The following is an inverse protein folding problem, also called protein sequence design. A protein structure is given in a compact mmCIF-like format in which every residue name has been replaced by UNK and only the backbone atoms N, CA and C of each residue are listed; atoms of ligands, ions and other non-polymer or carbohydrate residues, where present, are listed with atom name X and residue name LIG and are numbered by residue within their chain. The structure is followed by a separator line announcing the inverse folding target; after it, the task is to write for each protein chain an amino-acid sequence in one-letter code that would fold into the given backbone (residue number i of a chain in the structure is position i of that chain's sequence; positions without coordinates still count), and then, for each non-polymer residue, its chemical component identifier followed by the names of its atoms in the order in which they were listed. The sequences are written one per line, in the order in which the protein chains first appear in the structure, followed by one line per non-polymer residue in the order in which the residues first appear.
data_IF_526213189506
#
_entry.id   IF_526213189506
#
_cell.length_a   1.000
_cell.length_b   1.000
_cell.length_c   1.000
_cell.angle_alpha   90.00
_cell.angle_beta   90.00
_cell.angle_gamma   90.00
#
_symmetry.space_group_name_H-M   'P 1'
#
loop_
_entity.id
_entity.type
_entity.pdbx_description
1 polymer ?
#
# COMPACT_ATOMS: atom_id res chain seq x y z
N UNK A 1 0.40 4.65 11.22
CA UNK A 1 -1.27 3.90 10.74
C UNK A 1 -0.26 3.40 10.14
N UNK A 2 -0.80 1.73 10.09
CA UNK A 2 -0.93 0.76 9.00
C UNK A 2 -2.46 0.55 8.38
N UNK A 3 -2.20 0.46 6.68
CA UNK A 3 -3.77 -0.11 6.15
C UNK A 3 -3.18 -1.60 5.54
N UNK A 4 -3.83 -2.30 5.85
CA UNK A 4 -3.60 -3.64 5.72
C UNK A 4 -4.45 -4.29 4.26
N UNK A 5 -4.57 -5.36 3.79
CA UNK A 5 -4.62 -6.08 2.76
C UNK A 5 -6.13 -6.89 2.79
N UNK A 6 -6.06 -8.08 1.57
CA UNK A 6 -7.13 -8.76 2.26
C UNK A 6 -6.79 -9.80 2.15
N UNK A 7 -7.56 -10.80 2.60
CA UNK A 7 -7.67 -12.35 2.84
C UNK A 7 -6.89 -12.50 4.39
N UNK A 8 -6.43 -11.31 5.10
CA UNK A 8 -5.81 -11.49 6.33
C UNK A 8 -6.56 -11.14 7.81
N UNK A 9 -6.54 -12.65 8.97
CA UNK A 9 -7.27 -11.91 9.91
C UNK A 9 -6.42 -10.77 10.68
N UNK A 10 -7.12 -10.76 11.64
CA UNK A 10 -6.47 -9.34 13.14
C UNK A 10 -5.18 -9.79 13.01
N UNK A 11 -5.17 -11.14 13.68
CA UNK A 11 -3.48 -11.22 13.70
C UNK A 11 -2.24 -11.47 12.99
N UNK A 12 -2.80 -11.47 11.26
CA UNK A 12 -1.90 -11.54 10.43
C UNK A 12 -1.90 -10.19 10.02
N UNK A 13 -2.63 -9.01 10.45
CA UNK A 13 -3.05 -7.69 9.50
C UNK A 13 -1.78 -7.40 11.32
N UNK A 14 -1.56 -7.42 12.11
CA UNK A 14 -0.95 -7.33 12.94
C UNK A 14 0.23 -7.49 13.38
N UNK A 15 1.07 -8.84 12.32
CA UNK A 15 2.02 -9.20 11.98
C UNK A 15 2.50 -8.55 10.88
N UNK A 16 1.95 -7.91 10.13
CA UNK A 16 2.32 -7.18 8.92
C UNK A 16 2.85 -6.06 9.20
N UNK A 17 2.05 -5.22 10.06
CA UNK A 17 1.74 -4.20 10.48
C UNK A 17 3.41 -4.14 11.20
N UNK A 18 3.72 -5.01 12.37
CA UNK A 18 5.06 -4.55 13.00
C UNK A 18 5.92 -5.22 12.12
N UNK A 19 5.77 -5.95 10.90
CA UNK A 19 6.87 -6.45 9.95
C UNK A 19 7.15 -5.14 9.11
N UNK A 20 6.58 -4.23 8.82
CA UNK A 20 6.40 -3.38 7.64
C UNK A 20 6.49 -2.22 7.98
N UNK A 21 6.08 -1.82 9.64
CA UNK A 21 6.41 -0.94 10.12
C UNK A 21 8.20 -0.33 10.30
N UNK A 22 8.71 0.75 9.65
CA UNK A 22 10.06 1.03 10.25
C UNK A 22 10.30 1.30 11.68
N UNK A 23 9.29 1.69 12.39
CA UNK A 23 9.55 2.17 13.56
C UNK A 23 8.88 1.34 14.76
N UNK A 24 9.86 0.27 14.66
CA UNK A 24 9.74 -1.11 15.86
C UNK A 24 9.44 -1.25 16.98
N UNK A 25 9.35 0.05 17.22
CA UNK A 25 9.41 0.72 18.85
C UNK A 25 8.22 1.42 18.99
N UNK A 26 7.79 1.92 18.53
CA UNK A 26 6.69 3.19 18.55
C UNK A 26 5.15 2.87 18.42
N UNK A 27 4.30 3.28 19.09
CA UNK A 27 2.41 2.62 19.13
C UNK A 27 2.32 2.26 17.42
N UNK A 28 1.78 1.50 17.13
CA UNK A 28 1.57 1.14 16.05
C UNK A 28 0.11 0.84 15.98
N UNK A 29 -0.78 1.91 15.26
CA UNK A 29 -2.09 1.45 14.85
C UNK A 29 -2.40 0.46 13.71
N UNK A 30 -3.26 0.11 13.20
CA UNK A 30 -3.40 -0.46 12.06
C UNK A 30 -5.07 -0.47 11.44
N UNK A 31 -5.76 -0.74 10.46
CA UNK A 31 -6.67 -0.65 10.31
C UNK A 31 -6.86 -2.09 9.34
N UNK A 32 -7.87 -3.15 9.83
CA UNK A 32 -8.00 -4.26 9.23
C UNK A 32 -9.42 -4.20 8.33
N UNK A 33 -9.46 -4.93 7.33
CA UNK A 33 -10.55 -4.95 6.33
C UNK A 33 -10.92 -6.81 7.24
N UNK A 34 -11.93 -6.85 7.82
CA UNK A 34 -12.13 -8.16 8.04
C UNK A 34 -12.42 -8.69 6.81
N UNK A 35 -11.94 -10.36 6.70
CA UNK A 35 -11.65 -11.39 5.86
C UNK A 35 -13.53 -11.88 5.38
N UNK A 36 -13.73 -11.31 4.31
CA UNK A 36 -15.44 -11.41 4.09
C UNK A 36 -15.81 -12.71 4.21
N UNK A 37 -17.09 -13.14 4.39
CA UNK A 37 -17.12 -14.47 4.57
C UNK A 37 -17.14 -15.64 3.30
N UNK A 38 -16.91 -14.95 2.19
CA UNK A 38 -16.36 -16.04 0.98
C UNK A 38 -15.15 -15.37 -0.06
N UNK A 39 -14.64 -16.12 -0.34
CA UNK A 39 -13.38 -15.27 -1.87
C UNK A 39 -14.26 -14.72 -2.63
N UNK A 40 -15.31 -15.06 -3.18
CA UNK A 40 -16.35 -14.16 -4.59
C UNK A 40 -16.42 -12.73 -3.76
N UNK A 41 -16.64 -12.48 -2.28
CA UNK A 41 -17.52 -11.52 -1.71
C UNK A 41 -16.09 -10.34 -1.47
N UNK A 42 -14.84 -11.13 -1.38
CA UNK A 42 -13.42 -10.71 -1.28
C UNK A 42 -12.98 -9.83 -2.52
N UNK A 43 -13.33 -11.07 -3.49
CA UNK A 43 -12.61 -10.04 -4.82
C UNK A 43 -14.14 -9.22 -5.12
N UNK A 44 -15.11 -8.62 -4.95
CA UNK A 44 -16.77 -8.18 -4.61
C UNK A 44 -15.94 -6.97 -4.15
N UNK A 45 -14.97 -6.73 -3.06
CA UNK A 45 -15.01 -5.49 -2.09
C UNK A 45 -13.93 -5.04 -2.79
N UNK A 46 -12.58 -5.83 -3.75
CA UNK A 46 -11.58 -5.48 -4.15
C UNK A 46 -12.00 -4.93 -5.64
N UNK A 47 -13.03 -5.11 -6.20
CA UNK A 47 -13.39 -4.74 -7.02
C UNK A 47 -13.96 -3.33 -7.14
N UNK A 48 -15.05 -3.19 -6.18
CA UNK A 48 -15.47 -1.72 -5.61
C UNK A 48 -14.01 -0.69 -5.44
N UNK A 49 -13.16 -1.27 -4.33
CA UNK A 49 -12.33 -0.24 -4.22
C UNK A 49 -11.55 0.00 -5.43
N UNK A 50 -11.36 -0.97 -6.70
CA UNK A 50 -10.54 -0.38 -7.17
C UNK A 50 -11.36 0.53 -8.36
N UNK A 51 -12.40 -0.06 -8.83
CA UNK A 51 -12.98 0.41 -9.86
C UNK A 51 -13.96 1.72 -9.46
N UNK A 52 -14.61 1.58 -8.15
CA UNK A 52 -16.06 2.24 -7.80
C UNK A 52 -15.81 3.22 -7.06
N UNK A 53 -15.00 2.85 -5.73
CA UNK A 53 -14.94 4.18 -4.69
C UNK A 53 -14.79 5.20 -4.99
N UNK A 54 -15.27 6.20 -4.48
CA UNK A 54 -15.27 7.62 -4.43
C UNK A 54 -16.16 8.07 -5.05
N UNK A 55 -16.53 6.95 -6.89
CA UNK A 55 -16.69 7.56 -7.62
C UNK A 55 -18.60 7.01 -7.59
N UNK A 56 -19.03 5.79 -7.16
CA UNK A 56 -20.34 5.23 -7.24
C UNK A 56 -20.18 4.68 -5.75
N UNK A 57 -21.39 4.62 -4.44
CA UNK A 57 -21.55 4.19 -3.69
C UNK A 57 -20.87 5.38 -2.06
N UNK A 58 -20.05 6.02 -2.65
CA UNK A 58 -19.11 6.52 -1.53
C UNK A 58 -17.80 5.97 -0.99
N UNK A 59 -17.16 6.49 0.09
CA UNK A 59 -16.13 6.24 0.48
C UNK A 59 -16.23 5.10 1.57
N UNK A 60 -15.43 4.10 1.29
CA UNK A 60 -15.62 3.02 3.00
C UNK A 60 -15.14 3.71 4.05
N UNK A 61 -15.55 3.20 5.06
CA UNK A 61 -15.23 3.17 6.30
C UNK A 61 -13.94 3.56 6.72
N UNK A 62 -12.91 2.65 6.52
CA UNK A 62 -11.71 2.91 6.32
C UNK A 62 -10.79 3.69 5.45
N UNK A 63 -11.10 4.15 4.41
CA UNK A 63 -11.06 5.18 3.61
C UNK A 63 -10.99 6.44 4.54
N UNK A 64 -12.45 6.54 5.12
CA UNK A 64 -12.81 8.06 5.94
C UNK A 64 -11.72 7.97 7.06
N UNK A 65 -11.44 6.84 7.56
CA UNK A 65 -10.45 6.99 8.83
C UNK A 65 -9.03 7.35 8.55
N UNK A 66 -8.98 7.32 7.18
CA UNK A 66 -7.60 7.58 6.51
C UNK A 66 -7.53 9.08 6.29
N UNK A 67 -8.36 9.29 6.15
CA UNK A 67 -8.99 10.78 5.06
C UNK A 67 -8.64 11.80 7.27
N UNK A 68 -9.79 11.01 7.90
CA UNK A 68 -9.59 11.66 9.15
C UNK A 68 -8.21 11.75 9.80
N UNK A 69 -7.42 10.66 9.81
CA UNK A 69 -6.41 10.42 10.39
C UNK A 69 -5.15 11.65 9.53
N UNK A 70 -5.20 11.73 8.17
CA UNK A 70 -4.87 12.98 7.52
C UNK A 70 -5.42 14.30 7.82
N UNK A 71 -6.32 14.86 8.17
CA UNK A 71 -6.71 15.37 8.26
C UNK A 71 -6.10 16.19 9.98
N UNK A 72 -6.13 15.21 10.62
CA UNK A 72 -5.42 15.35 12.09
C UNK A 72 -4.24 15.48 12.23
N UNK A 73 -3.06 14.33 11.52
CA UNK A 73 -1.64 14.11 11.71
C UNK A 73 -1.17 14.69 10.70
N UNK A 74 -1.67 14.80 9.41
CA UNK A 74 -0.46 14.75 8.00
C UNK A 74 -0.11 15.80 7.83
N UNK A 75 0.08 17.29 8.76
CA UNK A 75 0.96 18.72 8.71
C UNK A 75 1.63 18.44 10.02
N UNK A 76 1.59 17.24 11.02
CA UNK A 76 2.32 16.95 12.23
C UNK A 76 3.57 16.21 12.22
N UNK A 77 2.97 15.10 11.45
CA UNK A 77 4.12 14.16 10.97
C UNK A 77 3.66 12.68 11.17
N UNK A 78 2.26 12.44 10.09
CA UNK A 78 1.36 11.33 9.81
C UNK A 78 2.90 10.66 8.99
N UNK A 79 2.79 9.23 9.75
CA UNK A 79 3.66 8.01 9.20
C UNK A 79 2.46 7.21 8.46
N UNK A 80 2.18 6.64 7.79
CA UNK A 80 1.48 5.76 6.40
C UNK A 80 1.84 4.51 6.03
N UNK A 81 1.83 3.70 6.17
CA UNK A 81 2.34 2.11 5.74
C UNK A 81 1.01 2.01 4.83
N UNK A 82 1.36 1.01 4.18
CA UNK A 82 0.02 0.44 3.07
C UNK A 82 0.22 -0.75 2.45
N UNK A 83 -0.41 -1.94 2.51
CA UNK A 83 0.35 -3.17 1.95
C UNK A 83 -1.04 -3.68 1.10
N UNK A 84 -0.57 -4.32 -0.02
CA UNK A 84 -1.74 -4.92 -0.79
C UNK A 84 -3.16 -3.82 -1.29
N UNK A 85 -3.93 -4.35 -0.86
CA UNK A 85 -5.89 -3.79 -1.16
C UNK A 85 -5.31 -2.63 0.13
N UNK A 86 -4.69 -2.43 1.34
CA UNK A 86 -4.56 -1.22 2.08
C UNK A 86 -4.01 0.08 1.12
N UNK A 87 -3.53 0.30 0.18
CA UNK A 87 -2.44 0.93 -0.83
C UNK A 87 -3.97 1.30 -1.71
N UNK A 88 -5.22 1.08 -1.94
CA UNK A 88 -6.24 1.61 -2.82
C UNK A 88 -7.03 2.17 -1.15
N UNK A 89 -7.33 1.93 0.22
CA UNK A 89 -7.65 2.85 0.81
C UNK A 89 -7.12 4.01 1.10
N UNK A 90 -5.56 4.08 1.01
CA UNK A 90 -5.07 5.42 1.31
C UNK A 90 -5.00 6.43 -0.01
N UNK A 91 -4.43 5.23 -1.23
CA UNK A 91 -4.89 5.68 -2.90
C UNK A 91 -5.97 6.71 -2.90
N UNK A 92 -7.68 5.88 -2.75
CA UNK A 92 -8.50 6.24 -2.63
C UNK A 92 -8.95 7.85 -2.00
N UNK A 93 -8.87 7.61 -0.77
CA UNK A 93 -9.05 8.62 0.09
C UNK A 93 -8.23 9.82 -0.26
N UNK A 94 -6.86 10.01 -0.62
CA UNK A 94 -6.02 11.11 -1.56
C UNK A 94 -6.68 11.33 -2.52
N UNK A 95 -7.34 10.67 -3.60
CA UNK A 95 -8.09 10.48 -4.84
C UNK A 95 -9.34 11.98 -4.88
N UNK A 96 -9.92 11.40 -3.43
CA UNK A 96 -11.00 11.77 -3.14
C UNK A 96 -11.21 13.40 -2.54
N UNK A 97 -10.16 13.53 -1.91
CA UNK A 97 -9.31 14.93 -1.82
C UNK A 97 -9.26 15.94 -2.67
N UNK A 98 -8.39 15.42 -3.77
CA UNK A 98 -8.11 16.09 -4.91
C UNK A 98 -9.25 16.55 -5.88
N UNK A 99 -10.24 15.85 -6.22
CA UNK A 99 -11.46 15.25 -6.30
C UNK A 99 -12.85 16.06 -5.73
N UNK A 100 -12.52 16.87 -4.87
CA UNK A 100 -12.82 17.88 -3.89
C UNK A 100 -12.13 19.36 -3.80
N UNK A 101 -10.75 19.49 -4.46
CA UNK A 101 -10.55 20.29 -4.24
C UNK A 101 -9.59 20.51 -2.84
N UNK A 102 -9.40 19.66 -2.10
CA UNK A 102 -9.34 19.85 -0.88
C UNK A 102 -7.23 19.38 -0.65
N UNK A 103 -6.59 20.61 -0.64
CA UNK A 103 -5.48 21.13 -0.69
C UNK A 103 -4.99 21.41 1.02
N UNK A 104 -3.61 21.80 1.35
CA UNK A 104 -3.13 22.30 2.70
C UNK A 104 -3.13 21.45 3.84
N UNK A 105 -3.00 20.22 3.01
CA UNK A 105 -3.08 18.99 4.24
C UNK A 105 -1.87 17.75 3.82
N UNK A 106 -1.15 17.30 4.98
CA UNK A 106 -0.23 15.85 4.82
C UNK A 106 1.37 16.72 4.39
N UNK A 107 1.42 18.33 4.80
CA UNK A 107 2.71 18.76 4.96
C UNK A 107 4.00 17.84 5.48
N UNK A 108 4.01 16.93 6.64
CA UNK A 108 4.79 15.80 7.21
C UNK A 108 3.93 14.97 6.94
N UNK A 109 3.60 14.34 5.80
CA UNK A 109 3.44 12.79 5.68
C UNK A 109 4.08 12.25 4.80
N UNK A 110 4.56 11.18 5.28
CA UNK A 110 5.53 9.64 5.14
C UNK A 110 4.82 8.77 4.44
N UNK A 111 4.61 8.42 3.15
CA UNK A 111 3.86 7.36 2.93
C UNK A 111 4.45 6.37 2.30
N UNK A 112 4.69 4.85 2.71
CA UNK A 112 4.78 3.48 2.46
C UNK A 112 4.40 2.47 2.10
N UNK A 113 4.78 2.22 0.92
CA UNK A 113 3.59 1.05 0.33
C UNK A 113 4.21 -0.11 -0.26
N UNK A 114 3.90 -1.61 -0.04
CA UNK A 114 4.59 -2.68 0.23
C UNK A 114 3.70 -3.44 -0.90
N UNK A 115 4.11 -4.04 -1.87
CA UNK A 115 3.18 -4.73 -3.05
C UNK A 115 1.84 -4.13 -3.16
N UNK A 116 1.40 -2.81 -3.68
CA UNK A 116 0.49 -1.87 -3.81
C UNK A 116 -0.68 -2.32 -4.98
N UNK A 117 -1.72 -2.74 -4.56
CA UNK A 117 -2.68 -2.66 -5.55
C UNK A 117 -3.09 -1.29 -6.15
N UNK A 118 -2.79 -0.22 -6.12
CA UNK A 118 -2.78 1.18 -6.08
C UNK A 118 -1.96 1.28 -7.03
N UNK A 119 -1.74 2.49 -8.22
CA UNK A 119 -0.73 2.75 -8.65
C UNK A 119 0.08 3.70 -7.98
N UNK A 120 0.99 4.08 -7.51
CA UNK A 120 1.77 4.23 -6.68
C UNK A 120 2.37 6.25 -7.55
N UNK A 121 2.60 5.93 -8.78
CA UNK A 121 3.02 7.45 -9.31
C UNK A 121 1.79 8.48 -9.30
N UNK A 122 0.35 7.85 -9.55
CA UNK A 122 -0.89 8.29 -9.52
C UNK A 122 -0.88 8.79 -7.47
N UNK A 123 -0.76 7.88 -7.19
CA UNK A 123 -0.55 8.58 -5.60
C UNK A 123 0.77 9.66 -4.55
N UNK A 124 1.61 9.14 -5.58
CA UNK A 124 2.40 10.30 -5.59
C UNK A 124 2.43 11.89 -6.03
N UNK A 125 1.28 11.92 -7.12
CA UNK A 125 1.28 12.87 -8.00
C UNK A 125 -0.07 13.51 -6.83
N UNK A 126 -1.32 12.53 -6.46
CA UNK A 126 -2.21 12.94 -5.67
C UNK A 126 -1.47 13.87 -4.28
N UNK A 127 -0.49 13.16 -3.53
CA UNK A 127 -0.04 13.51 -2.58
C UNK A 127 0.81 14.76 -2.62
N UNK A 128 1.33 14.99 -3.59
CA UNK A 128 2.16 16.13 -3.83
C UNK A 128 0.98 17.80 -4.06
N UNK A 129 -0.31 17.21 -4.63
CA UNK A 129 -1.56 17.94 -4.81
C UNK A 129 -1.76 18.44 -3.61
N UNK A 130 -2.61 17.47 -2.84
CA UNK A 130 -2.83 17.67 -1.18
C UNK A 130 -2.32 17.94 -0.70
N UNK A 131 -0.67 18.33 -0.62
CA UNK A 131 0.18 18.91 0.52
C UNK A 131 0.72 19.88 -0.44
N UNK A 132 0.08 20.55 -1.18
CA UNK A 132 0.56 22.02 -1.81
C UNK A 132 2.57 21.84 -2.59
N UNK A 133 2.71 20.81 -2.37
CA UNK A 133 4.33 20.44 -3.07
C UNK A 133 4.99 19.92 -1.65
N UNK A 134 4.82 20.02 -0.78
CA UNK A 134 5.88 19.81 0.58
C UNK A 134 5.69 18.46 0.98
N UNK A 135 4.81 17.28 0.02
CA UNK A 135 5.58 16.11 0.04
C UNK A 135 5.56 15.51 -1.51
N UNK A 136 6.10 15.32 -2.29
CA UNK A 136 6.19 14.52 -3.22
C UNK A 136 6.47 13.62 -3.82
N UNK A 137 6.84 12.44 -2.94
CA UNK A 137 7.32 11.02 -3.05
C UNK A 137 6.79 10.34 -2.11
N UNK A 138 6.39 9.03 -2.76
CA UNK A 138 6.00 7.54 -2.18
C UNK A 138 6.84 6.55 -2.16
N UNK A 139 7.42 6.20 -0.96
CA UNK A 139 8.34 4.76 -0.97
C UNK A 139 7.18 3.66 -1.18
N UNK A 140 7.90 2.75 -2.24
CA UNK A 140 8.05 1.58 -2.48
C UNK A 140 8.67 0.13 -2.52
N UNK A 141 7.94 -0.79 -2.20
CA UNK A 141 8.38 -2.05 -2.20
C UNK A 141 7.44 -2.63 -2.91
N UNK A 142 7.92 -3.24 -4.09
CA UNK A 142 7.18 -4.12 -4.68
C UNK A 142 7.91 -5.56 -5.58
N UNK A 143 7.94 -6.98 -5.33
CA UNK A 143 8.87 -7.38 -5.90
C UNK A 143 8.32 -8.22 -7.64
N UNK A 144 9.03 -8.60 -7.91
CA UNK A 144 8.83 -8.66 -9.39
C UNK A 144 7.53 -9.69 -10.20
N UNK A 145 7.44 -10.87 -8.90
CA UNK A 145 6.67 -11.86 -9.45
C UNK A 145 5.37 -11.24 -8.13
N UNK A 146 5.11 -10.45 -7.57
CA UNK A 146 4.09 -9.61 -7.01
C UNK A 146 3.19 -9.34 -7.96
N UNK A 147 1.89 -10.51 -8.48
CA UNK A 147 1.32 -9.87 -9.61
C UNK A 147 0.08 -8.88 -8.72
N UNK A 148 -0.03 -8.37 -7.79
CA UNK A 148 -0.98 -7.93 -7.07
C UNK A 148 -0.41 -5.94 -7.21
N UNK A 149 0.61 -5.97 -7.09
CA UNK A 149 1.88 -4.90 -7.28
C UNK A 149 2.02 -4.50 -8.64
N UNK A 150 2.25 -5.67 -9.58
CA UNK A 150 3.08 -5.37 -11.00
C UNK A 150 1.74 -5.69 -11.64
N UNK A 151 0.96 -6.20 -11.84
CA UNK A 151 -0.58 -6.33 -12.87
C UNK A 151 -1.74 -5.50 -12.56
N UNK A 152 -1.79 -5.60 -11.08
CA UNK A 152 -3.23 -4.99 -10.43
C UNK A 152 -2.77 -3.33 -10.46
N UNK A 153 -1.78 -2.95 -9.55
CA UNK A 153 -0.92 -2.25 -8.71
C UNK A 153 -0.45 -0.69 -10.20
N UNK A 154 0.11 -1.68 -11.47
CA UNK A 154 1.00 -1.33 -12.80
C UNK A 154 1.77 -0.43 -12.36
N UNK A 155 2.60 -0.82 -10.80
CA UNK A 155 3.84 -0.54 -10.48
C UNK A 155 5.10 -0.91 -10.77
N UNK A 156 5.96 -0.18 -11.08
CA UNK A 156 7.78 -0.72 -10.98
C UNK A 156 7.79 -1.81 -10.03
N UNK A 157 8.72 -2.60 -10.43
CA UNK A 157 9.48 -3.65 -9.34
C UNK A 157 11.01 -3.15 -8.53
N UNK A 158 10.90 -3.81 -7.52
CA UNK A 158 12.15 -3.31 -6.96
C UNK A 158 13.09 -4.07 -6.60
N UNK A 159 12.73 -5.63 -6.47
CA UNK A 159 13.48 -6.35 -5.91
C UNK A 159 13.22 -8.01 -7.05
N UNK A 160 13.64 -8.63 -7.30
CA UNK A 160 13.70 -10.03 -8.47
C UNK A 160 14.10 -10.90 -7.93
N UNK A 161 14.39 -11.35 -6.72
CA UNK A 161 15.14 -12.69 -6.50
C UNK A 161 14.26 -13.56 -6.54
N UNK A 162 14.42 -14.71 -7.23
CA UNK A 162 13.31 -15.88 -6.96
C UNK A 162 13.76 -17.24 -6.56
N UNK A 163 13.34 -17.80 -6.00
CA UNK A 163 13.18 -19.40 -5.38
C UNK A 163 13.77 -20.16 -6.81
N UNK A 164 15.03 -21.13 -6.72
CA UNK A 164 15.34 -21.38 -7.90
C UNK A 164 14.72 -22.92 -8.36
N UNK A 165 14.23 -22.86 -9.68
CA UNK A 165 13.04 -23.77 -10.04
C UNK A 165 11.96 -23.59 -9.74
N UNK A 166 11.64 -21.97 -9.54
CA UNK A 166 10.54 -21.47 -9.43
C UNK A 166 9.93 -20.47 -10.65
N UNK A 167 8.58 -20.78 -10.67
CA UNK A 167 8.18 -19.80 -12.38
C UNK A 167 6.60 -18.94 -11.59
N UNK A 168 6.87 -18.30 -12.71
CA UNK A 168 5.29 -16.60 -12.12
C UNK A 168 4.32 -17.81 -11.38
N UNK A 169 3.48 -18.79 -12.39
CA UNK A 169 2.23 -19.56 -11.92
C UNK A 169 2.60 -20.07 -10.34
N UNK A 170 3.67 -20.73 -10.20
CA UNK A 170 4.03 -20.93 -8.89
C UNK A 170 4.10 -20.10 -7.86
N UNK A 171 5.00 -18.69 -8.28
CA UNK A 171 4.59 -17.79 -7.21
C UNK A 171 3.34 -16.84 -6.91
N UNK A 172 2.71 -17.13 -8.44
CA UNK A 172 1.21 -16.50 -7.87
C UNK A 172 0.58 -17.40 -7.28
N UNK A 173 0.43 -18.95 -7.52
CA UNK A 173 0.02 -19.34 -6.40
C UNK A 173 0.38 -19.28 -4.87
N UNK A 174 1.69 -19.29 -4.69
CA UNK A 174 2.06 -18.61 -3.15
C UNK A 174 1.62 -17.93 -2.49
N UNK A 175 1.55 -16.17 -3.46
CA UNK A 175 0.53 -15.22 -3.04
C UNK A 175 -0.58 -15.28 -2.32
N UNK A 176 -1.68 -16.47 -2.92
CA UNK A 176 -2.43 -17.32 -2.76
C UNK A 176 -2.98 -17.92 -1.15
N UNK A 177 -1.60 -18.71 -1.08
CA UNK A 177 -2.08 -20.09 -0.62
C UNK A 177 -0.57 -20.14 0.16
N UNK A 178 0.42 -19.53 0.51
CA UNK A 178 1.32 -19.99 1.55
C UNK A 178 2.21 -18.58 2.06
N UNK A 179 3.05 -18.71 2.85
CA UNK A 179 4.38 -18.07 3.43
C UNK A 179 5.14 -19.28 3.10
N UNK A 180 6.75 -18.25 3.39
CA UNK A 180 6.80 -17.23 2.37
C UNK A 180 6.32 -16.87 0.71
N UNK A 181 5.99 -15.90 0.54
CA UNK A 181 5.68 -15.41 -0.90
C UNK A 181 5.91 -13.81 -1.13
N UNK A 182 6.35 -13.68 -2.64
CA UNK A 182 6.40 -12.58 -3.15
C UNK A 182 5.78 -11.23 -2.54
N UNK A 183 4.55 -11.98 -2.10
CA UNK A 183 3.62 -10.82 -1.86
C UNK A 183 3.41 -10.31 -0.07
N UNK A 184 4.09 -11.63 0.20
CA UNK A 184 4.66 -11.02 1.77
C UNK A 184 5.79 -10.62 2.36
N UNK A 185 7.01 -10.94 1.36
CA UNK A 185 8.50 -10.80 1.88
C UNK A 185 8.72 -9.48 1.57
N UNK A 186 8.45 -8.36 2.37
CA UNK A 186 8.42 -6.65 2.22
C UNK A 186 9.01 -6.73 3.41
N UNK A 187 9.58 -4.98 4.14
CA UNK A 187 10.16 -4.33 4.57
C UNK A 187 10.93 -5.69 5.47
N UNK A 188 11.02 -5.68 7.06
CA UNK A 188 11.61 -5.91 7.95
C UNK A 188 11.12 -7.64 7.88
N UNK A 189 11.11 -8.39 7.04
CA UNK A 189 10.55 -10.01 7.15
C UNK A 189 11.71 -11.05 6.97
N UNK A 190 11.40 -11.81 7.70
CA UNK A 190 12.40 -12.95 8.30
C UNK A 190 13.17 -13.48 7.39
N UNK A 191 14.30 -14.42 7.98
CA UNK A 191 15.25 -14.85 7.06
C UNK A 191 14.82 -15.76 5.71
N UNK A 192 13.83 -16.30 6.19
CA UNK A 192 13.10 -17.69 5.66
C UNK A 192 12.47 -16.38 4.48
N UNK A 193 12.06 -14.85 4.12
CA UNK A 193 11.97 -14.51 3.45
C UNK A 193 13.11 -13.97 2.07
N UNK A 194 14.24 -13.46 3.16
CA UNK A 194 15.80 -12.69 2.40
C UNK A 194 15.97 -14.21 2.11
N UNK A 195 15.94 -15.58 2.17
CA UNK A 195 16.63 -16.59 1.36
C UNK A 195 15.77 -16.59 0.29
N UNK A 196 14.79 -16.79 0.45
CA UNK A 196 13.87 -17.50 -0.85
C UNK A 196 13.56 -16.03 -1.90
N UNK A 197 13.10 -14.71 -1.43
CA UNK A 197 13.26 -13.49 -2.28
C UNK A 197 14.11 -12.59 -2.09
N UNK A 198 15.06 -12.39 -1.49
CA UNK A 198 16.06 -11.39 -1.21
C UNK A 198 15.80 -10.62 -0.32
N UNK A 199 16.79 -10.04 -0.32
CA UNK A 199 16.49 -8.52 0.28
C UNK A 199 15.30 -8.21 -0.24
N UNK A 200 14.41 -7.19 0.31
CA UNK A 200 13.45 -6.00 -0.17
C UNK A 200 14.48 -4.65 0.16
N UNK A 201 14.21 -3.79 -0.86
CA UNK A 201 14.91 -2.58 -0.82
C UNK A 201 13.76 -1.33 -1.30
N UNK A 202 13.58 -0.57 -0.67
CA UNK A 202 12.27 0.84 -0.64
C UNK A 202 13.09 1.30 -2.31
N UNK A 203 12.35 1.92 -3.05
CA UNK A 203 12.54 3.08 -3.88
C UNK A 203 11.64 4.35 -3.56
N UNK A 204 11.91 5.51 -3.86
CA UNK A 204 11.25 6.88 -3.78
C UNK A 204 11.03 6.55 -5.02
N UNK A 205 9.10 6.79 -5.48
CA UNK A 205 8.51 7.18 -6.45
C UNK A 205 8.01 8.67 -6.66
N UNK A 206 8.66 9.54 -6.95
CA UNK A 206 8.46 11.19 -7.36
C UNK A 206 7.36 11.17 -7.94
N UNK A 207 6.43 12.38 -7.81
CA UNK A 207 5.99 12.90 -8.06
C UNK A 207 6.19 13.24 -9.84
N UNK A 208 5.26 13.26 -11.08
CA UNK A 208 5.58 14.01 -12.16
C UNK A 208 5.05 14.99 -12.46
N UNK A 209 4.09 15.80 -11.39
CA UNK A 209 3.54 16.67 -11.55
C UNK A 209 4.32 17.71 -10.54
N UNK A 210 5.19 17.04 -10.14
CA UNK A 210 5.98 18.06 -9.12
C UNK A 210 6.70 19.07 -10.15
N UNK A 211 6.66 20.63 -9.83
CA UNK A 211 7.49 21.56 -10.43
C UNK A 211 9.24 21.47 -10.70
N UNK A 212 9.45 20.26 -10.11
CA UNK A 212 11.11 20.28 -10.57
C UNK A 212 11.30 19.17 -11.82
N UNK A 213 11.46 20.36 -12.90
CA UNK A 213 11.83 20.31 -14.02
C UNK A 213 13.25 19.77 -13.69
N UNK A 214 13.36 18.16 -14.34
CA UNK A 214 14.41 17.65 -15.03
C UNK A 214 15.47 18.49 -15.49
#
# INVERSE_FOLDING_TARGET
MFYNGIFTSPDEAARNAVQLADNEHEPLYFTVFPKANSWEVELGVAFYQKFLEGNFGGLSNSTKKFQDFMYLYGNTGAIVDAHSRGSLTVGNGMRDFEKHGIHGIGYKTKIDTFGPAFNIQIMANTLDYVSDGHQTHIGLENHADDFVGVVFGQNPTTFYKRPPGSGPWKEAGKIIWSYPSPHACYGNAGKRCQKAYGSPHRIQIDSNKSGRKK
#
